data_IF_213254687337
#
_entry.id   IF_213254687337
#
_cell.length_a   1.000
_cell.length_b   1.000
_cell.length_c   1.000
_cell.angle_alpha   90.00
_cell.angle_beta   90.00
_cell.angle_gamma   90.00
#
_symmetry.space_group_name_H-M   'P 1'
#
loop_
_entity.id
_entity.type
_entity.pdbx_description
1 polymer ?
#
# COMPACT_ATOMS: atom_id res chain seq x y z
N UNK A 1 3.86 -15.58 42.55
CA UNK A 1 5.57 -13.92 42.90
C UNK A 1 5.69 -14.53 44.97
N UNK A 2 5.19 -14.77 45.71
CA UNK A 2 5.14 -15.25 47.12
C UNK A 2 5.84 -16.30 47.18
N UNK A 3 5.79 -17.28 45.76
CA UNK A 3 6.11 -18.79 46.04
C UNK A 3 7.54 -18.14 45.68
N UNK A 4 7.27 -17.61 44.20
CA UNK A 4 8.79 -18.02 43.39
C UNK A 4 9.68 -16.78 44.05
N UNK A 5 9.09 -16.01 45.38
CA UNK A 5 10.29 -14.72 45.88
C UNK A 5 11.53 -16.13 46.98
N UNK A 6 10.03 -16.89 47.50
CA UNK A 6 10.67 -17.76 48.50
C UNK A 6 11.52 -18.99 47.88
N UNK A 7 11.48 -19.13 46.51
CA UNK A 7 12.23 -20.32 45.81
C UNK A 7 13.51 -19.71 45.39
N UNK A 8 13.63 -18.59 44.97
CA UNK A 8 15.13 -17.93 45.22
C UNK A 8 15.56 -17.35 46.14
N UNK A 9 15.47 -17.42 47.29
CA UNK A 9 15.76 -17.20 48.68
C UNK A 9 16.56 -18.38 49.19
N UNK A 10 15.72 -19.60 48.73
CA UNK A 10 16.35 -20.56 49.30
C UNK A 10 16.99 -21.15 48.32
N UNK A 11 17.33 -21.18 47.03
CA UNK A 11 18.12 -21.11 45.86
C UNK A 11 18.27 -20.35 44.88
N UNK A 12 19.47 -18.99 45.41
CA UNK A 12 19.27 -17.96 44.52
C UNK A 12 20.38 -18.02 43.16
N UNK A 13 20.82 -19.48 43.09
CA UNK A 13 21.68 -19.43 41.99
C UNK A 13 21.01 -20.55 40.47
N UNK A 14 19.82 -20.69 41.54
CA UNK A 14 18.81 -21.38 40.48
C UNK A 14 17.70 -20.26 39.49
N UNK A 15 18.70 -19.97 38.03
CA UNK A 15 18.28 -18.87 37.14
C UNK A 15 17.06 -19.10 36.79
N UNK A 16 16.75 -20.31 36.82
CA UNK A 16 14.82 -20.58 35.97
C UNK A 16 13.36 -19.72 36.98
N UNK A 17 14.28 -19.68 38.35
CA UNK A 17 13.32 -18.65 39.32
C UNK A 17 13.49 -17.41 38.88
N UNK A 18 14.41 -16.90 38.23
CA UNK A 18 14.25 -15.78 38.02
C UNK A 18 13.64 -15.49 36.59
N UNK A 19 13.78 -16.27 35.83
CA UNK A 19 13.01 -16.46 34.46
C UNK A 19 11.98 -16.24 34.66
N UNK A 20 10.77 -16.95 35.63
CA UNK A 20 9.83 -17.03 35.90
C UNK A 20 9.38 -15.47 36.90
N UNK A 21 10.10 -14.97 37.43
CA UNK A 21 9.81 -13.58 38.27
C UNK A 21 9.82 -12.82 37.13
N UNK A 22 10.86 -12.51 35.97
CA UNK A 22 10.90 -11.60 34.83
C UNK A 22 9.52 -12.15 33.90
N UNK A 23 9.27 -13.22 33.39
CA UNK A 23 7.36 -13.49 32.87
C UNK A 23 6.28 -13.04 33.98
N UNK A 24 6.29 -13.13 35.12
CA UNK A 24 5.26 -13.03 36.38
C UNK A 24 5.26 -11.24 36.16
N UNK A 25 6.41 -10.64 35.94
CA UNK A 25 6.79 -8.66 35.99
C UNK A 25 5.84 -8.37 34.03
N UNK A 26 6.52 -8.90 33.42
CA UNK A 26 5.88 -9.26 32.05
C UNK A 26 4.38 -9.31 31.88
N UNK A 27 4.04 -10.00 32.41
CA UNK A 27 2.35 -10.51 32.73
C UNK A 27 1.54 -8.76 33.35
N UNK A 28 2.33 -8.51 34.01
CA UNK A 28 1.75 -7.58 34.89
C UNK A 28 2.18 -6.37 34.21
N UNK A 29 2.72 -5.86 33.35
CA UNK A 29 3.23 -4.87 32.61
C UNK A 29 4.14 -3.92 33.48
N UNK A 30 4.76 -4.70 33.92
CA UNK A 30 6.00 -3.80 35.27
C UNK A 30 7.36 -3.99 34.66
N UNK A 31 7.66 -3.11 33.43
CA UNK A 31 8.53 -3.00 32.68
C UNK A 31 9.96 -3.17 33.79
N UNK A 32 10.27 -2.31 34.75
CA UNK A 32 11.80 -2.67 35.25
C UNK A 32 11.70 -3.39 35.94
N UNK A 33 11.05 -4.39 37.20
CA UNK A 33 10.99 -5.19 37.65
C UNK A 33 11.10 -6.48 36.42
N UNK A 34 10.93 -6.49 35.30
CA UNK A 34 10.95 -7.81 34.10
C UNK A 34 11.81 -7.54 33.97
N UNK A 35 12.61 -6.79 33.02
CA UNK A 35 13.88 -5.91 33.15
C UNK A 35 15.21 -6.77 33.80
N UNK A 36 14.97 -6.15 35.18
CA UNK A 36 16.20 -6.94 36.00
C UNK A 36 15.71 -7.86 36.34
N UNK A 37 14.74 -8.58 36.03
CA UNK A 37 15.37 -10.51 36.35
C UNK A 37 15.60 -10.96 35.75
N UNK A 38 15.27 -10.68 34.53
CA UNK A 38 15.61 -11.47 32.73
C UNK A 38 17.68 -10.92 33.09
N UNK A 39 17.57 -9.19 33.36
CA UNK A 39 19.48 -9.59 33.23
C UNK A 39 20.06 -9.84 34.01
N UNK A 40 19.32 -10.00 35.40
CA UNK A 40 19.97 -10.92 36.57
C UNK A 40 20.55 -12.47 35.80
N UNK A 41 19.80 -13.00 35.18
CA UNK A 41 20.44 -14.24 34.65
C UNK A 41 21.38 -13.86 33.51
N UNK A 42 21.30 -13.39 32.52
CA UNK A 42 22.23 -13.14 31.26
C UNK A 42 23.83 -12.65 32.09
N UNK A 43 23.75 -11.54 33.36
CA UNK A 43 24.83 -11.38 34.07
C UNK A 43 25.42 -12.24 34.59
N UNK A 44 24.68 -13.02 35.19
CA UNK A 44 24.85 -14.21 36.07
C UNK A 44 25.12 -15.52 35.63
N UNK A 45 24.35 -16.09 34.18
CA UNK A 45 24.76 -17.05 33.64
C UNK A 45 24.79 -17.08 32.14
N UNK A 46 25.47 -15.74 31.70
CA UNK A 46 25.66 -15.71 30.31
C UNK A 46 25.21 -16.70 29.13
N UNK A 47 25.53 -18.12 29.47
CA UNK A 47 25.23 -18.76 28.51
C UNK A 47 23.39 -19.61 28.51
N UNK A 48 23.13 -18.98 29.62
CA UNK A 48 21.32 -18.56 29.30
C UNK A 48 20.61 -18.53 28.22
N UNK A 49 20.39 -19.30 27.38
CA UNK A 49 19.90 -18.61 25.79
C UNK A 49 18.64 -17.97 26.08
N UNK A 50 17.57 -18.89 27.04
CA UNK A 50 16.20 -18.67 27.32
C UNK A 50 16.22 -17.28 27.60
N UNK A 51 17.30 -16.55 28.31
CA UNK A 51 17.08 -15.09 29.56
C UNK A 51 17.18 -14.20 27.84
N UNK A 52 18.10 -14.49 27.34
CA UNK A 52 18.01 -13.48 25.82
C UNK A 52 16.79 -13.42 25.10
N UNK A 53 16.12 -14.62 25.05
CA UNK A 53 14.89 -14.58 23.66
C UNK A 53 13.81 -14.33 24.76
N UNK A 54 13.61 -14.22 25.85
CA UNK A 54 12.42 -13.73 26.55
C UNK A 54 12.83 -12.16 26.75
N UNK A 55 14.18 -11.39 27.21
CA UNK A 55 14.35 -10.35 27.13
C UNK A 55 14.06 -9.67 25.64
N UNK A 56 14.38 -9.87 24.77
CA UNK A 56 14.57 -9.33 23.29
C UNK A 56 13.10 -9.91 22.60
N UNK A 57 12.25 -10.48 23.05
CA UNK A 57 10.99 -10.32 22.56
C UNK A 57 10.09 -9.79 23.23
N UNK A 58 10.63 -9.63 24.64
CA UNK A 58 9.60 -8.37 25.32
C UNK A 58 10.22 -7.13 24.81
N UNK A 59 11.80 -6.81 24.67
CA UNK A 59 12.29 -5.26 24.24
C UNK A 59 11.47 -4.88 22.88
N UNK A 60 11.02 -6.42 22.09
CA UNK A 60 10.74 -5.90 20.58
C UNK A 60 8.97 -5.41 20.90
N UNK A 61 8.43 -6.81 21.94
CA UNK A 61 6.80 -6.35 22.12
C UNK A 61 6.83 -4.82 22.52
N UNK A 62 7.54 -4.32 23.28
CA UNK A 62 7.80 -2.89 24.01
C UNK A 62 8.28 -1.70 22.97
N UNK A 63 8.59 -2.17 21.29
CA UNK A 63 9.05 -1.33 20.32
C UNK A 63 10.31 -0.41 21.25
N UNK A 64 10.98 -1.22 21.48
CA UNK A 64 12.26 -0.67 22.23
C UNK A 64 13.41 -1.06 21.13
N UNK A 65 13.34 -0.58 20.29
CA UNK A 65 14.67 -1.34 19.46
C UNK A 65 15.91 -0.91 19.42
N UNK A 66 16.66 -0.62 20.59
CA UNK A 66 17.70 -0.23 20.86
C UNK A 66 18.01 -1.37 22.20
N UNK A 67 17.21 -1.16 22.34
CA UNK A 67 17.15 -2.81 23.54
C UNK A 67 16.81 -4.27 23.24
N UNK A 68 15.79 -4.12 22.41
CA UNK A 68 15.87 -5.42 21.97
C UNK A 68 17.42 -5.86 20.79
N UNK A 69 18.20 -5.07 20.11
CA UNK A 69 19.20 -5.29 19.56
C UNK A 69 20.15 -5.82 20.14
N UNK A 70 20.90 -4.72 21.35
CA UNK A 70 21.92 -4.90 22.16
C UNK A 70 21.51 -6.07 23.22
N UNK A 71 20.14 -6.56 23.16
CA UNK A 71 19.95 -8.38 23.72
C UNK A 71 20.30 -8.85 23.44
N UNK A 72 19.71 -9.10 21.93
CA UNK A 72 19.42 -9.97 20.86
C UNK A 72 21.32 -9.90 20.04
N UNK A 73 22.01 -8.98 20.20
CA UNK A 73 23.43 -8.77 19.62
C UNK A 73 24.30 -9.96 20.87
N UNK A 74 24.12 -9.56 21.79
CA UNK A 74 24.81 -10.27 22.98
C UNK A 74 24.46 -11.78 22.98
N UNK A 75 23.26 -12.32 22.78
CA UNK A 75 22.56 -13.35 22.55
C UNK A 75 23.48 -14.19 21.18
N UNK A 76 23.36 -13.28 20.13
CA UNK A 76 24.15 -14.21 19.02
C UNK A 76 25.87 -13.98 18.68
N UNK A 77 26.11 -13.12 19.91
CA UNK A 77 27.38 -13.34 20.37
C UNK A 77 28.07 -14.83 20.84
N UNK A 78 27.25 -15.22 21.50
CA UNK A 78 27.29 -16.91 22.36
C UNK A 78 26.83 -18.21 21.58
N UNK A 79 25.46 -17.55 20.54
CA UNK A 79 24.71 -18.29 19.98
C UNK A 79 24.35 -18.22 18.39
N UNK A 80 25.59 -17.92 18.16
CA UNK A 80 25.80 -17.04 16.43
C UNK A 80 24.63 -17.85 15.76
N UNK A 81 24.48 -18.98 15.45
CA UNK A 81 23.36 -20.10 14.60
C UNK A 81 21.96 -19.81 14.88
N UNK A 82 21.54 -19.61 16.45
CA UNK A 82 20.31 -19.75 16.80
C UNK A 82 19.31 -19.00 15.72
N UNK A 83 18.45 -19.77 15.37
CA UNK A 83 17.28 -19.17 14.61
C UNK A 83 16.42 -18.26 15.10
N UNK A 84 15.99 -18.56 16.48
CA UNK A 84 15.25 -18.07 17.12
C UNK A 84 15.69 -16.41 17.26
N UNK A 85 17.02 -16.21 17.92
CA UNK A 85 17.48 -14.87 18.14
C UNK A 85 17.67 -14.14 16.80
N UNK A 86 17.69 -15.22 15.67
CA UNK A 86 18.05 -14.02 14.51
C UNK A 86 16.73 -13.78 14.04
N UNK A 87 15.24 -13.91 14.71
CA UNK A 87 14.09 -13.94 14.08
C UNK A 87 13.76 -12.61 15.07
N UNK A 88 14.34 -12.53 16.42
CA UNK A 88 13.69 -11.62 16.84
C UNK A 88 14.94 -10.50 16.94
N UNK A 89 16.05 -10.39 16.33
CA UNK A 89 16.61 -9.17 15.34
C UNK A 89 15.86 -8.74 14.23
N UNK A 90 15.59 -9.58 13.16
CA UNK A 90 14.60 -8.92 12.46
C UNK A 90 13.69 -8.64 12.83
N UNK A 91 12.55 -9.21 13.66
CA UNK A 91 11.45 -8.35 14.25
C UNK A 91 11.90 -6.80 14.71
N UNK A 92 13.19 -6.56 15.84
CA UNK A 92 13.78 -5.01 16.23
C UNK A 92 14.39 -4.68 15.09
N UNK A 93 14.86 -4.95 13.81
CA UNK A 93 14.84 -4.16 12.89
C UNK A 93 13.43 -3.62 12.33
N UNK A 94 12.80 -4.36 11.95
CA UNK A 94 11.62 -4.23 11.39
C UNK A 94 10.66 -2.70 12.41
N UNK A 95 10.90 -2.12 13.77
CA UNK A 95 10.51 -1.44 14.61
C UNK A 95 10.71 -0.25 13.51
N UNK A 96 11.98 0.30 12.85
CA UNK A 96 12.08 1.33 12.52
C UNK A 96 12.52 1.34 10.90
N UNK A 97 11.73 0.18 10.26
CA UNK A 97 11.98 -0.01 8.80
C UNK A 97 13.43 0.57 8.54
N UNK A 98 14.85 -0.37 8.94
CA UNK A 98 15.67 -0.55 8.71
C UNK A 98 16.84 -1.80 7.78
N UNK A 99 15.96 -1.40 6.32
CA UNK A 99 15.97 -2.22 5.19
C UNK A 99 17.50 -3.14 4.64
N UNK A 100 18.23 -2.56 5.05
CA UNK A 100 19.51 -3.31 4.51
C UNK A 100 20.05 -4.17 4.89
N UNK A 101 19.86 -3.87 6.68
CA UNK A 101 20.65 -4.80 7.97
C UNK A 101 19.36 -5.54 7.59
N UNK A 102 17.96 -5.48 7.68
CA UNK A 102 17.18 -6.91 8.20
C UNK A 102 17.04 -7.49 6.65
N UNK A 103 17.41 -6.51 5.56
CA UNK A 103 17.27 -7.81 4.20
C UNK A 103 18.88 -8.84 4.29
N UNK A 104 19.83 -7.99 4.63
CA UNK A 104 21.08 -8.99 4.83
C UNK A 104 20.89 -10.15 6.01
N UNK A 105 20.33 -9.88 7.28
CA UNK A 105 19.51 -10.99 7.94
C UNK A 105 18.83 -12.07 7.61
N UNK A 106 17.81 -11.80 6.86
CA UNK A 106 17.21 -12.69 5.99
C UNK A 106 17.79 -13.71 5.70
N UNK A 107 18.65 -12.59 4.27
CA UNK A 107 19.32 -13.46 3.26
C UNK A 107 19.90 -14.87 4.05
N UNK A 108 20.88 -14.54 4.87
CA UNK A 108 22.03 -15.10 6.01
C UNK A 108 20.96 -16.17 6.38
N UNK A 109 19.44 -16.33 7.12
CA UNK A 109 18.92 -17.27 7.28
C UNK A 109 18.52 -18.29 6.93
N UNK A 110 18.02 -17.39 5.42
CA UNK A 110 17.16 -18.37 4.47
C UNK A 110 18.95 -19.39 3.40
N UNK A 111 19.66 -18.81 3.88
CA UNK A 111 21.05 -20.05 3.07
C UNK A 111 20.88 -21.06 4.26
N UNK A 112 21.19 -20.98 5.62
CA UNK A 112 21.21 -22.27 6.64
C UNK A 112 19.63 -22.85 6.75
N UNK A 113 18.29 -21.69 6.38
CA UNK A 113 17.30 -22.49 6.59
C UNK A 113 16.37 -22.07 5.36
N UNK A 114 16.54 -22.93 4.29
CA UNK A 114 16.31 -22.29 2.79
C UNK A 114 14.81 -22.77 2.93
N UNK A 115 13.89 -23.40 3.52
CA UNK A 115 13.13 -24.13 3.93
C UNK A 115 11.57 -23.41 5.31
N UNK A 116 12.24 -22.24 5.31
CA UNK A 116 11.76 -21.69 6.81
C UNK A 116 10.74 -20.95 6.29
N UNK A 117 9.46 -21.15 6.22
CA UNK A 117 8.13 -20.77 5.72
C UNK A 117 7.60 -19.05 6.48
N UNK A 118 8.18 -19.05 7.55
CA UNK A 118 8.32 -17.64 8.08
C UNK A 118 9.57 -16.82 7.66
N UNK A 119 10.74 -16.97 7.12
CA UNK A 119 11.74 -16.47 6.56
C UNK A 119 11.22 -15.72 5.33
N UNK A 120 10.77 -16.71 4.56
CA UNK A 120 10.36 -16.49 3.39
C UNK A 120 9.15 -15.43 3.14
N UNK A 121 7.92 -15.75 4.00
CA UNK A 121 7.24 -14.74 4.53
C UNK A 121 8.06 -13.24 4.29
N UNK A 122 8.51 -13.00 5.84
CA UNK A 122 9.46 -12.01 5.47
C UNK A 122 10.01 -11.39 4.48
N UNK A 123 10.97 -12.17 3.82
CA UNK A 123 12.00 -11.74 2.54
C UNK A 123 10.49 -11.40 1.79
N UNK A 124 9.55 -11.77 1.18
CA UNK A 124 8.69 -11.50 0.33
C UNK A 124 8.01 -10.04 0.80
N UNK A 125 7.41 -10.25 2.34
CA UNK A 125 6.56 -8.59 2.72
C UNK A 125 7.99 -7.98 2.74
N UNK A 126 9.16 -8.15 2.98
CA UNK A 126 10.47 -7.07 2.81
C UNK A 126 10.73 -6.58 1.66
N UNK A 127 10.72 -7.55 0.07
CA UNK A 127 10.83 -7.14 -0.66
C UNK A 127 9.58 -6.65 -1.25
N UNK A 128 8.52 -7.42 -1.02
CA UNK A 128 7.31 -6.34 -1.35
C UNK A 128 6.93 -4.80 -0.87
N UNK A 129 7.90 -4.36 0.44
CA UNK A 129 7.13 -3.38 1.11
C UNK A 129 8.18 -2.19 1.09
N UNK A 130 9.51 -2.08 0.38
CA UNK A 130 10.23 -0.80 0.50
C UNK A 130 10.66 -0.58 -0.55
N UNK A 131 11.28 0.41 -0.69
CA UNK A 131 11.94 1.66 -0.93
C UNK A 131 12.65 0.73 -2.90
N UNK A 132 11.90 0.25 -3.84
CA UNK A 132 12.11 -0.22 -4.82
C UNK A 132 11.30 0.80 -6.26
N UNK A 133 12.51 1.26 -6.76
CA UNK A 133 12.02 1.85 -8.15
C UNK A 133 10.94 0.92 -9.22
N UNK A 134 9.89 0.99 -9.87
CA UNK A 134 9.44 0.31 -11.32
C UNK A 134 9.47 0.87 -12.00
N UNK A 135 9.91 0.01 -13.27
CA UNK A 135 9.30 0.57 -14.51
C UNK A 135 8.30 -0.10 -15.01
N UNK A 136 6.99 0.91 -15.63
CA UNK A 136 5.66 -0.24 -16.01
C UNK A 136 4.96 0.66 -17.19
N UNK A 137 4.19 -0.73 -17.50
CA UNK A 137 3.87 0.27 -18.77
C UNK A 137 1.90 -0.97 -18.25
N UNK A 138 1.28 0.17 -18.91
CA UNK A 138 -0.11 -0.15 -18.57
C UNK A 138 -1.05 -0.02 -20.23
N UNK A 139 -1.96 -0.26 -20.77
CA UNK A 139 -3.09 -0.60 -21.52
C UNK A 139 -4.32 -0.98 -21.40
N UNK A 140 -5.41 -0.02 -22.21
CA UNK A 140 -6.54 -0.60 -22.31
C UNK A 140 -7.18 -0.22 -23.62
N UNK A 141 -8.06 -1.12 -23.91
CA UNK A 141 -8.62 -1.05 -24.69
C UNK A 141 -10.32 -1.23 -24.34
N UNK A 142 -11.01 -0.16 -25.02
CA UNK A 142 -12.13 0.33 -24.80
C UNK A 142 -13.34 0.02 -26.20
N UNK A 143 -14.27 -1.15 -25.87
CA UNK A 143 -15.23 -1.13 -27.26
C UNK A 143 -16.65 -1.07 -26.43
N UNK A 144 -17.50 -0.37 -27.39
CA UNK A 144 -18.79 0.19 -27.27
C UNK A 144 -19.53 -0.89 -28.42
N UNK A 145 -21.41 -0.88 -27.71
CA UNK A 145 -21.99 -1.66 -28.11
C UNK A 145 -22.96 -0.36 -29.35
N UNK A 146 -22.04 0.77 -29.08
CA UNK A 146 -22.96 1.67 -30.70
C UNK A 146 -21.84 1.90 -31.57
N UNK A 147 -22.58 1.17 -32.71
CA UNK A 147 -21.94 1.49 -34.10
C UNK A 147 -21.25 2.99 -34.40
N UNK A 148 -20.06 2.27 -35.02
CA UNK A 148 -19.43 3.64 -35.81
C UNK A 148 -18.42 4.05 -34.73
N UNK A 149 -18.86 3.97 -33.41
CA UNK A 149 -17.80 4.37 -32.08
C UNK A 149 -16.92 3.23 -31.15
N UNK A 150 -15.19 3.40 -31.55
CA UNK A 150 -14.20 2.80 -30.90
C UNK A 150 -13.68 2.43 -31.82
N UNK A 151 -12.53 0.83 -31.90
CA UNK A 151 -12.35 1.35 -30.21
C UNK A 151 -11.23 2.52 -30.04
N UNK A 152 -11.41 2.56 -28.74
CA UNK A 152 -10.54 3.40 -27.68
C UNK A 152 -9.19 2.85 -26.95
N UNK A 153 -8.35 3.21 -27.28
CA UNK A 153 -6.71 2.48 -27.49
C UNK A 153 -6.11 3.83 -25.86
N UNK A 154 -5.64 3.40 -24.68
CA UNK A 154 -4.99 4.65 -24.19
C UNK A 154 -3.48 3.66 -23.62
N UNK A 155 -2.55 3.97 -24.38
CA UNK A 155 -1.11 3.43 -23.43
C UNK A 155 -0.42 4.23 -22.66
N UNK A 156 0.26 2.98 -21.30
CA UNK A 156 1.01 4.54 -21.13
C UNK A 156 2.43 3.94 -20.10
N UNK A 157 3.06 4.56 -20.20
CA UNK A 157 4.60 3.97 -19.59
C UNK A 157 5.01 4.57 -18.56
N UNK A 158 5.24 4.64 -17.58
CA UNK A 158 5.55 5.07 -16.01
C UNK A 158 6.60 4.25 -15.42
N UNK A 159 7.19 5.27 -14.69
CA UNK A 159 8.48 5.26 -13.50
C UNK A 159 8.20 5.80 -12.43
N UNK A 160 8.25 4.73 -11.17
CA UNK A 160 7.51 4.92 -10.29
C UNK A 160 9.27 4.59 -9.64
N UNK A 161 9.38 6.01 -8.57
CA UNK A 161 10.65 6.01 -7.56
C UNK A 161 9.70 6.23 -5.84
N UNK A 162 10.62 5.16 -5.23
CA UNK A 162 10.41 5.38 -3.97
C UNK A 162 11.55 5.61 -3.06
N UNK A 163 11.75 6.84 -2.03
CA UNK A 163 12.82 6.44 -0.96
C UNK A 163 12.09 7.40 -0.04
N UNK A 164 12.41 6.19 1.07
CA UNK A 164 11.66 7.15 2.01
C UNK A 164 10.41 7.26 2.35
N UNK A 165 9.89 8.62 2.55
CA UNK A 165 8.64 8.95 2.54
C UNK A 165 7.98 9.43 1.38
N UNK A 166 8.80 9.22 0.51
CA UNK A 166 8.33 10.00 -0.57
C UNK A 166 8.24 9.26 -1.45
N UNK A 167 6.99 8.42 -2.26
CA UNK A 167 6.91 7.98 -3.69
C UNK A 167 6.49 9.52 -4.92
N UNK A 168 7.37 8.89 -5.80
CA UNK A 168 7.00 9.51 -6.96
C UNK A 168 6.82 8.66 -8.03
N UNK A 169 5.92 9.32 -8.57
CA UNK A 169 5.10 8.84 -10.00
C UNK A 169 5.27 9.51 -11.57
N UNK A 170 5.73 9.12 -12.50
CA UNK A 170 6.07 9.58 -13.58
C UNK A 170 5.38 9.10 -14.53
N UNK A 171 4.43 9.52 -15.62
CA UNK A 171 3.66 8.82 -16.49
C UNK A 171 3.65 9.76 -18.02
N UNK A 172 4.07 9.57 -18.91
CA UNK A 172 3.28 9.43 -20.34
C UNK A 172 2.17 8.54 -20.71
N UNK A 173 1.43 9.51 -21.04
CA UNK A 173 0.21 8.38 -21.85
C UNK A 173 -0.20 8.95 -22.92
N UNK A 174 -0.40 8.18 -23.88
CA UNK A 174 -0.80 8.35 -25.00
C UNK A 174 -2.28 7.39 -25.61
N UNK A 175 -3.12 8.57 -25.81
CA UNK A 175 -4.78 7.77 -26.42
C UNK A 175 -5.04 7.99 -27.67
N UNK A 176 -5.34 6.99 -28.53
CA UNK A 176 -6.14 6.77 -29.62
C UNK A 176 -7.69 6.43 -29.33
N UNK A 177 -8.38 7.03 -29.84
CA UNK A 177 -9.81 7.15 -30.09
C UNK A 177 -10.08 7.30 -31.52
N UNK A 178 -11.00 6.18 -32.01
CA UNK A 178 -11.58 5.61 -33.33
C UNK A 178 -12.83 5.83 -33.66
N UNK A 179 -13.20 6.76 -34.60
CA UNK A 179 -15.22 6.48 -35.09
C UNK A 179 -15.20 5.56 -36.56
N UNK A 180 -16.11 4.88 -37.14
CA UNK A 180 -16.24 4.27 -38.18
C UNK A 180 -14.34 3.76 -38.85
N UNK A 181 -13.73 3.02 -38.11
CA UNK A 181 -12.56 3.08 -38.81
C UNK A 181 -11.61 3.99 -38.21
N UNK A 182 -11.64 5.37 -38.19
CA UNK A 182 -11.47 6.35 -38.90
C UNK A 182 -10.76 7.20 -37.19
N UNK A 183 -9.34 7.64 -37.31
CA UNK A 183 -8.77 8.35 -36.42
C UNK A 183 -10.07 9.26 -35.87
N UNK A 184 -10.34 9.72 -34.69
CA UNK A 184 -11.04 11.12 -34.25
C UNK A 184 -9.73 12.16 -33.85
N UNK A 185 -9.59 11.35 -32.60
CA UNK A 185 -8.68 11.79 -31.99
C UNK A 185 -6.82 10.99 -31.77
N UNK A 186 -5.87 11.57 -31.26
CA UNK A 186 -5.07 11.33 -30.13
C UNK A 186 -3.96 12.44 -29.64
N UNK A 187 -3.85 11.62 -29.08
CA UNK A 187 -2.66 12.63 -28.02
C UNK A 187 -1.83 12.03 -26.70
N UNK A 188 -1.14 12.90 -25.97
CA UNK A 188 -0.08 12.56 -25.24
C UNK A 188 -0.36 13.23 -24.31
N UNK A 189 -0.16 12.89 -22.82
CA UNK A 189 -0.58 13.40 -21.62
C UNK A 189 1.27 13.20 -20.61
N UNK A 190 1.25 13.87 -20.06
CA UNK A 190 2.54 13.78 -18.94
C UNK A 190 2.15 14.34 -17.61
N UNK A 191 2.20 13.14 -16.97
CA UNK A 191 1.49 13.35 -15.07
C UNK A 191 2.83 13.17 -14.11
N UNK A 192 2.99 13.59 -13.22
CA UNK A 192 3.60 13.21 -12.03
C UNK A 192 2.76 13.65 -11.09
N UNK A 193 2.43 12.61 -10.09
CA UNK A 193 2.40 12.08 -9.02
C UNK A 193 3.18 11.91 -7.75
N UNK A 194 2.76 12.35 -6.61
CA UNK A 194 3.53 12.07 -5.34
C UNK A 194 2.91 11.64 -4.38
N UNK A 195 3.33 10.73 -3.53
CA UNK A 195 2.92 10.47 -2.25
C UNK A 195 3.90 10.93 -0.98
N UNK A 196 3.80 11.70 -0.39
CA UNK A 196 4.17 11.90 1.17
C UNK A 196 3.46 11.68 2.21
N UNK A 197 4.69 10.97 3.04
CA UNK A 197 3.78 10.57 4.30
C UNK A 197 4.82 11.21 5.26
N UNK A 198 3.65 12.43 6.01
CA UNK A 198 4.36 13.19 7.06
C UNK A 198 4.81 12.32 8.09
N UNK A 199 3.72 11.69 8.63
CA UNK A 199 3.59 10.43 10.31
C UNK A 199 3.70 8.89 9.44
N UNK A 200 2.84 8.20 10.50
CA UNK A 200 2.67 6.83 10.54
C UNK A 200 1.26 6.71 10.79
N UNK A 201 0.27 8.17 10.71
CA UNK A 201 -0.48 8.13 10.32
C UNK A 201 -1.27 9.07 9.89
N UNK A 202 -0.80 9.60 8.95
CA UNK A 202 -1.26 10.68 7.53
C UNK A 202 0.23 10.44 6.89
N UNK A 203 -0.73 10.96 6.07
CA UNK A 203 -0.01 10.75 4.24
C UNK A 203 -0.92 12.58 3.37
N UNK A 204 -0.32 13.00 2.07
CA UNK A 204 -0.61 13.23 1.02
C UNK A 204 -0.27 13.30 -0.13
N UNK A 205 -1.22 12.78 -1.11
CA UNK A 205 -1.21 12.57 -2.46
C UNK A 205 -1.13 14.04 -3.18
N UNK A 206 -0.37 14.20 -4.40
CA UNK A 206 -0.26 15.23 -5.15
C UNK A 206 -0.09 14.85 -6.33
N UNK A 207 -0.69 15.38 -7.28
CA UNK A 207 -0.64 15.39 -8.67
C UNK A 207 -0.69 16.79 -9.68
N UNK A 208 0.02 16.47 -10.60
CA UNK A 208 0.46 17.58 -11.32
C UNK A 208 0.12 16.72 -13.00
N UNK A 209 -0.69 17.01 -14.40
CA UNK A 209 -0.94 16.40 -15.69
C UNK A 209 -0.90 17.55 -16.98
N UNK A 210 -0.60 17.54 -17.73
CA UNK A 210 -0.97 18.58 -19.03
C UNK A 210 -0.59 17.29 -20.12
N UNK A 211 -1.70 17.59 -20.80
CA UNK A 211 -2.51 16.99 -21.93
C UNK A 211 -2.54 18.14 -23.32
N UNK A 212 -2.54 17.04 -24.18
CA UNK A 212 -3.23 17.45 -25.89
C UNK A 212 -4.67 17.78 -25.41
N UNK A 213 -5.34 18.98 -25.64
CA UNK A 213 -7.03 19.47 -25.35
C UNK A 213 -7.52 18.56 -26.06
N UNK A 214 -7.61 17.69 -27.50
CA UNK A 214 -8.19 16.99 -28.14
C UNK A 214 -8.69 15.42 -27.23
N UNK A 215 -7.60 14.88 -26.06
CA UNK A 215 -8.21 13.88 -25.57
C UNK A 215 -8.17 13.77 -24.49
N UNK A 216 -6.78 14.74 -23.84
CA UNK A 216 -7.11 14.95 -22.17
C UNK A 216 -7.12 16.28 -21.83
N UNK A 217 -7.79 16.63 -20.39
CA UNK A 217 -7.08 17.83 -20.30
C UNK A 217 -6.16 18.88 -20.21
N UNK A 218 -5.90 19.64 -20.50
CA UNK A 218 -4.69 20.86 -20.98
C UNK A 218 -4.47 21.04 -19.45
N UNK A 219 -4.70 20.78 -18.41
CA UNK A 219 -4.12 20.91 -17.11
C UNK A 219 -4.99 20.11 -16.01
N UNK A 220 -4.64 19.39 -15.47
CA UNK A 220 -5.24 18.66 -13.50
C UNK A 220 -4.39 18.96 -13.22
N UNK A 221 -4.79 19.24 -11.52
CA UNK A 221 -3.94 19.48 -10.34
C UNK A 221 -4.80 18.74 -9.53
N UNK A 222 -4.28 18.05 -8.44
CA UNK A 222 -4.85 17.52 -7.81
C UNK A 222 -3.76 17.51 -5.70
N UNK A 223 -4.91 17.47 -4.96
CA UNK A 223 -4.24 17.14 -3.45
C UNK A 223 -5.08 16.78 -2.97
N UNK A 224 -4.89 15.86 -1.89
CA UNK A 224 -5.62 14.85 -0.84
C UNK A 224 -4.52 14.84 0.64
N UNK A 225 -5.39 14.67 1.45
CA UNK A 225 -4.57 14.38 2.55
C UNK A 225 -5.61 13.59 3.30
N UNK A 226 -4.84 12.69 3.66
CA UNK A 226 -5.32 11.21 4.13
C UNK A 226 -4.79 11.26 5.57
N UNK A 227 -5.72 10.87 6.49
CA UNK A 227 -5.64 10.66 8.04
C UNK A 227 -6.12 9.04 8.49
N UNK A 228 -5.02 8.44 8.96
CA UNK A 228 -5.97 6.91 9.67
C UNK A 228 -6.21 7.74 11.01
N UNK A 229 -7.46 7.16 11.50
CA UNK A 229 -8.64 7.17 12.33
C UNK A 229 -8.25 6.05 13.54
N UNK A 230 -7.46 5.29 12.94
CA UNK A 230 -7.42 3.66 14.33
C UNK A 230 -8.12 2.51 14.06
N UNK A 231 -8.28 1.70 14.53
CA UNK A 231 -9.22 0.39 14.23
C UNK A 231 -9.24 0.32 12.64
N UNK A 232 -7.99 0.51 11.57
CA UNK A 232 -8.48 -0.20 10.18
C UNK A 232 -8.92 1.15 9.82
N UNK A 233 -9.68 2.50 9.98
CA UNK A 233 -10.15 3.37 9.04
C UNK A 233 -9.24 4.62 9.16
N UNK A 234 -9.47 4.95 7.91
CA UNK A 234 -8.69 6.11 6.75
C UNK A 234 -10.12 6.94 6.41
N UNK A 235 -9.43 7.91 6.37
CA UNK A 235 -10.57 9.46 6.05
C UNK A 235 -9.21 9.68 5.19
N UNK A 236 -10.24 10.83 3.74
CA UNK A 236 -9.38 11.30 3.09
C UNK A 236 -10.13 12.59 2.80
N UNK A 237 -9.70 13.63 2.44
CA UNK A 237 -10.50 15.10 2.02
C UNK A 237 -9.68 15.52 0.80
N UNK A 238 -9.80 16.44 0.13
CA UNK A 238 -8.68 16.90 -1.46
C UNK A 238 -9.67 17.65 -2.15
N UNK A 239 -8.78 17.92 -3.09
CA UNK A 239 -9.36 18.97 -4.37
C UNK A 239 -8.76 18.33 -5.87
N UNK A 240 -9.29 18.86 -6.56
CA UNK A 240 -9.09 18.48 -8.23
C UNK A 240 -9.15 19.41 -8.64
N UNK A 241 -8.62 19.65 -9.92
CA UNK A 241 -8.99 20.64 -10.85
C UNK A 241 -8.58 20.34 -12.57
N UNK A 242 -9.60 20.92 -13.08
CA UNK A 242 -9.11 20.20 -14.37
C UNK A 242 -9.40 21.06 -15.55
N UNK A 243 -8.60 22.11 -16.28
CA UNK A 243 -9.01 22.50 -17.41
C UNK A 243 -9.58 22.05 -18.71
N UNK A 244 -10.39 22.00 -19.06
CA UNK A 244 -10.95 21.50 -20.46
C UNK A 244 -11.06 22.33 -21.61
N UNK A 245 -11.17 22.30 -22.76
CA UNK A 245 -11.39 23.32 -23.67
C UNK A 245 -12.59 24.53 -23.35
N UNK A 246 -13.69 23.90 -22.99
CA UNK A 246 -14.76 24.16 -22.83
C UNK A 246 -15.23 24.64 -21.04
N UNK A 247 -14.68 23.84 -20.69
CA UNK A 247 -15.05 24.01 -18.90
C UNK A 247 -13.85 23.78 -17.95
N UNK A 248 -13.96 24.59 -16.90
CA UNK A 248 -12.86 24.59 -16.03
C UNK A 248 -13.99 23.66 -14.60
N UNK A 249 -13.04 22.66 -14.28
CA UNK A 249 -14.00 21.24 -13.61
C UNK A 249 -13.39 21.41 -12.30
N UNK A 250 -14.20 22.26 -10.73
CA UNK A 250 -13.17 22.36 -9.94
C UNK A 250 -13.99 20.87 -8.95
N UNK A 251 -13.42 19.88 -8.43
CA UNK A 251 -14.22 18.91 -7.52
C UNK A 251 -13.78 18.45 -6.15
N UNK A 252 -14.55 18.64 -4.95
CA UNK A 252 -14.30 18.54 -3.67
C UNK A 252 -14.32 16.62 -3.69
N UNK A 253 -13.43 16.04 -2.53
CA UNK A 253 -13.08 15.02 -2.47
C UNK A 253 -13.33 14.42 -1.23
N UNK A 254 -14.23 13.55 -0.71
CA UNK A 254 -14.62 12.94 0.40
C UNK A 254 -14.42 11.29 0.36
N UNK A 255 -13.41 10.98 1.16
CA UNK A 255 -12.86 9.53 1.47
C UNK A 255 -13.14 8.61 2.57
N UNK A 256 -13.62 7.38 2.51
CA UNK A 256 -13.64 6.77 3.83
C UNK A 256 -12.75 5.14 3.59
N UNK A 257 -11.85 4.87 4.08
CA UNK A 257 -11.51 3.70 3.76
C UNK A 257 -11.55 2.59 5.17
N UNK A 258 -11.49 1.68 5.05
CA UNK A 258 -11.44 0.51 6.37
C UNK A 258 -10.47 -0.36 5.85
N UNK A 259 -9.60 -1.06 6.82
CA UNK A 259 -8.62 -1.96 6.54
C UNK A 259 -9.77 -3.16 7.68
N UNK A 260 -10.01 -4.26 7.32
CA UNK A 260 -10.25 -5.68 7.54
C UNK A 260 -9.73 -6.72 7.91
N UNK A 261 -9.01 -7.30 8.16
CA UNK A 261 -8.00 -8.22 8.04
C UNK A 261 -7.10 -8.02 6.54
N UNK A 262 -7.49 -9.08 5.60
CA UNK A 262 -6.50 -9.42 4.67
C UNK A 262 -7.74 -8.29 3.61
N UNK A 263 -8.58 -7.45 3.85
CA UNK A 263 -9.76 -7.04 3.32
C UNK A 263 -9.67 -5.20 3.15
N UNK A 264 -9.57 -4.60 2.16
CA UNK A 264 -9.39 -2.89 2.28
C UNK A 264 -11.15 -2.65 1.54
N UNK A 265 -11.42 -1.90 2.13
CA UNK A 265 -12.81 -1.38 1.45
C UNK A 265 -13.00 0.39 1.23
N UNK A 266 -13.39 1.18 0.34
CA UNK A 266 -13.33 2.65 0.58
C UNK A 266 -14.17 2.80 -0.36
N UNK A 267 -14.96 4.12 -0.26
CA UNK A 267 -16.20 4.56 -0.62
C UNK A 267 -15.31 6.14 -0.79
N UNK A 268 -15.48 6.89 -1.87
CA UNK A 268 -15.55 8.20 -2.36
C UNK A 268 -16.23 8.81 -2.90
N UNK A 269 -16.76 9.73 -2.50
CA UNK A 269 -17.41 11.21 -3.11
C UNK A 269 -16.44 12.34 -3.98
N UNK A 270 -17.11 12.51 -5.03
CA UNK A 270 -16.83 13.54 -5.60
C UNK A 270 -17.65 14.56 -5.89
N UNK A 271 -17.57 15.98 -5.79
CA UNK A 271 -18.49 17.05 -5.44
C UNK A 271 -18.38 17.49 -6.87
N UNK A 272 -18.39 17.45 -8.05
CA UNK A 272 -17.77 18.33 -9.11
C UNK A 272 -18.46 19.75 -9.37
N UNK A 273 -18.23 20.70 -9.40
CA UNK A 273 -18.61 21.96 -9.66
C UNK A 273 -18.05 22.64 -11.25
N UNK A 274 -18.95 22.73 -12.00
CA UNK A 274 -19.23 22.55 -13.78
C UNK A 274 -20.22 23.94 -13.50
N UNK A 275 -20.13 25.45 -14.54
CA UNK A 275 -20.75 26.07 -14.89
C UNK A 275 -21.83 26.41 -13.75
N UNK A 276 -21.71 26.34 -12.61
CA UNK A 276 -22.20 26.52 -11.24
C UNK A 276 -23.70 25.76 -10.74
N UNK A 277 -23.35 24.43 -11.46
CA UNK A 277 -23.71 23.41 -10.95
C UNK A 277 -22.77 22.25 -10.51
N UNK A 278 -23.33 21.48 -9.74
CA UNK A 278 -22.61 20.23 -8.83
C UNK A 278 -23.29 19.07 -9.61
N UNK A 279 -22.01 18.01 -9.75
CA UNK A 279 -22.55 16.80 -10.21
C UNK A 279 -21.95 16.11 -9.06
N UNK A 280 -22.75 14.80 -8.34
CA UNK A 280 -21.65 14.20 -7.28
C UNK A 280 -21.96 12.93 -8.41
N UNK A 281 -20.33 12.61 -7.94
CA UNK A 281 -19.90 10.58 -8.62
C UNK A 281 -19.71 10.37 -6.96
N UNK A 282 -19.95 9.42 -7.40
CA UNK A 282 -19.93 8.16 -6.28
C UNK A 282 -19.02 7.05 -6.29
N UNK A 283 -17.93 6.40 -5.74
CA UNK A 283 -17.30 5.30 -5.98
C UNK A 283 -16.86 4.92 -5.02
N UNK A 284 -17.06 3.47 -4.72
CA UNK A 284 -16.80 2.17 -4.05
C UNK A 284 -15.68 0.92 -4.53
N UNK A 285 -15.04 0.71 -3.96
CA UNK A 285 -13.97 -0.29 -4.40
C UNK A 285 -13.21 -1.20 -3.05
N UNK A 286 -13.70 -2.15 -3.28
CA UNK A 286 -13.41 -3.56 -2.60
C UNK A 286 -12.12 -4.04 -3.12
N UNK A 287 -11.09 -4.61 -2.06
CA UNK A 287 -9.68 -5.25 -2.37
C UNK A 287 -9.75 -6.63 -1.42
N UNK A 288 -9.12 -7.87 -2.11
CA UNK A 288 -8.74 -8.94 -1.11
C UNK A 288 -7.78 -9.23 -1.62
N UNK A 289 -6.72 -9.27 -0.17
CA UNK A 289 -5.06 -9.64 -0.34
C UNK A 289 -4.78 -10.31 0.22
N UNK A 290 -4.43 -11.51 -1.22
CA UNK A 290 -4.16 -12.91 -0.44
C UNK A 290 -2.92 -13.47 -0.21
N UNK A 291 -1.84 -12.96 -0.67
CA UNK A 291 -0.37 -13.04 -0.30
C UNK A 291 0.56 -11.99 -0.10
N UNK A 292 1.01 -10.74 -0.88
CA UNK A 292 1.76 -9.76 -0.65
C UNK A 292 0.63 -8.24 -0.91
N UNK A 293 0.99 -7.01 -0.77
CA UNK A 293 0.47 -5.91 -1.29
C UNK A 293 -0.17 -5.52 -2.74
N UNK A 294 0.90 -6.43 -3.70
CA UNK A 294 0.76 -6.45 -5.20
C UNK A 294 -0.58 -7.56 -5.70
N UNK A 295 -0.52 -8.60 -4.52
CA UNK A 295 -1.20 -9.71 -4.99
C UNK A 295 -2.83 -9.61 -4.32
N UNK A 296 -3.91 -9.29 -4.97
CA UNK A 296 -5.20 -8.48 -4.69
C UNK A 296 -6.11 -8.86 -5.74
N UNK A 297 -7.34 -9.44 -5.45
CA UNK A 297 -8.32 -9.11 -6.39
C UNK A 297 -9.17 -8.07 -5.81
N UNK A 298 -9.39 -7.19 -6.93
CA UNK A 298 -10.42 -5.70 -6.17
C UNK A 298 -11.68 -6.13 -7.08
N UNK A 299 -12.90 -5.50 -6.76
CA UNK A 299 -14.11 -5.13 -7.14
C UNK A 299 -14.26 -3.26 -7.21
N UNK A 300 -15.21 -3.22 -8.10
CA UNK A 300 -15.32 -1.19 -8.21
C UNK A 300 -16.75 -1.10 -8.67
N UNK A 301 -17.85 -0.41 -7.95
CA UNK A 301 -19.24 0.53 -8.09
C UNK A 301 -18.89 1.93 -8.64
N UNK A 302 -19.51 2.14 -9.41
CA UNK A 302 -19.42 3.66 -9.62
C UNK A 302 -20.94 4.37 -10.19
N UNK A 303 -21.00 5.69 -9.50
CA UNK A 303 -22.00 6.37 -10.10
C UNK A 303 -21.22 7.54 -10.39
N UNK A 304 -21.37 8.58 -11.98
CA UNK A 304 -20.87 9.73 -12.21
C UNK A 304 -19.41 8.95 -13.01
N UNK A 305 -18.88 9.95 -13.55
CA UNK A 305 -17.32 9.83 -14.01
C UNK A 305 -16.81 10.81 -13.54
N UNK A 306 -15.72 10.14 -12.60
CA UNK A 306 -14.03 10.09 -11.50
C UNK A 306 -13.71 10.88 -11.89
N UNK A 307 -12.81 12.19 -11.56
CA UNK A 307 -11.98 12.85 -12.16
C UNK A 307 -10.70 11.93 -12.33
N UNK A 308 -10.19 11.23 -11.09
CA UNK A 308 -9.56 10.51 -10.90
C UNK A 308 -9.20 9.02 -11.54
N UNK A 309 -10.43 8.64 -12.62
CA UNK A 309 -10.07 7.76 -13.74
C UNK A 309 -9.52 8.03 -14.84
N UNK A 310 -8.41 7.69 -14.97
CA UNK A 310 -7.64 8.07 -16.21
C UNK A 310 -8.32 7.80 -17.73
N UNK A 311 -8.98 6.40 -17.60
CA UNK A 311 -9.55 5.65 -19.37
C UNK A 311 -10.50 7.04 -19.33
N UNK A 312 -10.94 8.00 -18.30
CA UNK A 312 -12.12 8.51 -18.66
C UNK A 312 -11.79 10.13 -18.73
N UNK A 313 -10.24 10.48 -18.32
CA UNK A 313 -9.87 11.28 -18.19
C UNK A 313 -10.11 12.77 -19.34
N UNK A 314 -9.81 11.96 -20.84
CA UNK A 314 -10.23 12.96 -21.18
C UNK A 314 -11.67 12.95 -22.16
N UNK A 315 -12.70 12.03 -21.35
CA UNK A 315 -13.90 12.21 -21.43
C UNK A 315 -14.82 13.47 -21.13
N UNK A 316 -13.90 13.78 -19.91
CA UNK A 316 -14.34 15.10 -18.38
C UNK A 316 -15.48 15.60 -19.55
N UNK A 317 -14.94 16.17 -20.10
CA UNK A 317 -15.77 17.64 -20.54
C UNK A 317 -17.26 17.13 -21.00
N UNK A 318 -17.14 15.81 -21.88
CA UNK A 318 -18.39 15.78 -22.73
C UNK A 318 -19.26 14.72 -21.59
N UNK A 319 -18.91 14.33 -20.42
CA UNK A 319 -19.19 13.55 -19.47
C UNK A 319 -19.95 14.14 -18.14
N UNK A 320 -19.39 15.06 -17.51
CA UNK A 320 -19.41 16.03 -16.16
C UNK A 320 -21.23 15.49 -15.66
N UNK A 321 -21.87 16.01 -17.03
CA UNK A 321 -23.44 16.44 -16.54
C UNK A 321 -23.83 15.13 -16.55
N UNK A 322 -23.12 13.81 -17.32
CA UNK A 322 -24.55 12.59 -18.01
C UNK A 322 -24.29 11.49 -17.12
N UNK A 323 -25.33 10.96 -16.46
CA UNK A 323 -25.52 9.46 -15.48
C UNK A 323 -24.47 8.85 -16.08
N UNK A 324 -23.53 7.67 -15.27
CA UNK A 324 -22.81 6.63 -15.61
C UNK A 324 -23.04 5.85 -14.73
N UNK A 325 -23.22 4.40 -14.80
CA UNK A 325 -23.01 3.88 -13.98
C UNK A 325 -21.73 2.95 -14.18
N UNK A 326 -20.89 2.32 -13.45
CA UNK A 326 -19.65 1.39 -13.85
C UNK A 326 -19.22 0.28 -12.60
N UNK A 327 -19.59 -1.07 -12.95
CA UNK A 327 -18.57 -2.03 -12.33
C UNK A 327 -17.65 -1.99 -12.87
N UNK A 328 -16.55 -2.77 -12.08
CA UNK A 328 -15.49 -3.36 -12.16
C UNK A 328 -14.69 -4.24 -11.44
N UNK A 329 -14.27 -5.35 -12.26
CA UNK A 329 -13.52 -6.08 -11.57
C UNK A 329 -12.16 -6.39 -11.80
N UNK A 330 -11.36 -6.72 -10.95
CA UNK A 330 -9.16 -6.74 -11.33
C UNK A 330 -8.62 -8.21 -10.60
N UNK A 331 -7.69 -8.33 -10.65
CA UNK A 331 -7.12 -9.60 -10.54
C UNK A 331 -5.30 -8.80 -10.72
N UNK A 332 -4.55 -8.96 -9.35
CA UNK A 332 -3.26 -8.25 -9.43
C UNK A 332 -2.55 -9.26 -9.15
N UNK A 333 -1.23 -9.51 -9.26
CA UNK A 333 -0.46 -10.87 -8.77
C UNK A 333 1.16 -10.41 -9.10
N UNK A 334 2.28 -10.65 -8.50
CA UNK A 334 3.64 -10.57 -8.40
C UNK A 334 3.93 -11.77 -8.00
N UNK A 335 4.82 -11.60 -9.57
CA UNK A 335 5.64 -12.84 -9.80
C UNK A 335 7.48 -12.51 -9.70
N UNK A 336 7.98 -13.84 -9.70
CA UNK A 336 9.01 -13.83 -9.65
C UNK A 336 10.15 -12.91 -8.79
N UNK A 337 9.70 -12.28 -7.65
CA UNK A 337 9.45 -11.19 -7.10
C UNK A 337 10.28 -10.23 -7.27
N UNK A 338 10.13 -9.85 -8.69
CA UNK A 338 9.87 -9.13 -9.64
C UNK A 338 9.37 -8.47 -10.67
N UNK A 339 8.30 -8.92 -11.03
CA UNK A 339 7.20 -8.31 -11.80
C UNK A 339 5.60 -8.42 -10.89
N UNK A 340 5.16 -7.47 -11.28
CA UNK A 340 3.72 -7.16 -11.23
C UNK A 340 2.94 -6.98 -12.27
N UNK A 341 1.97 -7.74 -12.34
CA UNK A 341 0.95 -7.44 -13.10
C UNK A 341 -0.22 -7.28 -12.96
N UNK A 342 -1.12 -7.12 -13.61
CA UNK A 342 -2.68 -6.81 -13.01
C UNK A 342 -3.14 -7.01 -14.76
N UNK A 343 -4.56 -7.49 -14.53
CA UNK A 343 -5.97 -7.61 -15.22
C UNK A 343 -6.83 -6.70 -15.13
N UNK A 344 -7.65 -5.81 -15.52
CA UNK A 344 -9.29 -5.51 -14.63
C UNK A 344 -9.74 -5.15 -15.94
N UNK A 345 -11.42 -5.38 -15.58
CA UNK A 345 -12.53 -5.57 -16.71
C UNK A 345 -13.35 -4.47 -16.27
N UNK A 346 -14.18 -3.25 -16.65
CA UNK A 346 -15.07 -2.34 -16.75
C UNK A 346 -16.10 -3.08 -17.93
N UNK A 347 -17.27 -2.53 -16.87
CA UNK A 347 -18.44 -2.46 -17.46
C UNK A 347 -18.58 -0.93 -16.88
N UNK A 348 -19.33 0.07 -18.04
CA UNK A 348 -20.05 1.33 -17.56
C UNK A 348 -20.70 1.25 -18.84
N UNK A 349 -22.22 1.84 -18.50
CA UNK A 349 -23.33 2.27 -18.47
C UNK A 349 -23.41 3.77 -19.18
N UNK A 350 -22.89 4.49 -19.92
CA UNK A 350 -22.81 6.03 -20.15
C UNK A 350 -23.99 6.89 -20.91
N UNK A 351 -24.40 7.63 -20.41
CA UNK A 351 -25.35 8.17 -21.39
C UNK A 351 -24.64 9.19 -22.21
N UNK A 352 -24.55 9.40 -23.33
CA UNK A 352 -23.68 10.09 -23.89
C UNK A 352 -24.56 11.56 -25.16
N UNK A 353 -26.02 11.68 -24.65
CA UNK A 353 -26.76 12.23 -24.73
C UNK A 353 -27.48 12.40 -23.77
N UNK A 354 -28.22 13.25 -23.34
CA UNK A 354 -29.31 13.22 -22.05
C UNK A 354 -30.53 11.97 -22.59
N UNK A 355 -31.13 11.01 -21.96
CA UNK A 355 -31.60 10.25 -22.19
C UNK A 355 -31.51 8.99 -23.03
N UNK A 356 -30.14 9.49 -24.07
CA UNK A 356 -28.90 8.39 -24.81
C UNK A 356 -28.21 7.48 -23.94
N UNK A 357 -28.40 6.35 -23.70
CA UNK A 357 -27.12 5.45 -23.29
C UNK A 357 -26.38 4.23 -23.98
N UNK A 358 -25.59 4.21 -23.72
CA UNK A 358 -24.17 3.22 -24.62
C UNK A 358 -23.84 2.46 -23.21
N UNK A 359 -23.62 1.25 -24.01
CA UNK A 359 -22.52 0.18 -22.99
C UNK A 359 -20.73 0.50 -23.41
N UNK A 360 -19.82 0.20 -22.39
CA UNK A 360 -18.71 0.56 -22.76
C UNK A 360 -18.11 -0.07 -22.41
N UNK A 361 -17.04 -1.61 -22.73
CA UNK A 361 -16.50 -2.51 -21.96
C UNK A 361 -15.20 -2.12 -21.80
N UNK A 362 -13.92 -2.32 -21.21
CA UNK A 362 -12.95 -1.76 -21.17
C UNK A 362 -11.45 -2.89 -20.29
N UNK A 363 -11.13 -3.02 -21.40
CA UNK A 363 -9.69 -4.58 -20.58
C UNK A 363 -8.74 -3.89 -20.15
N UNK A 364 -8.36 -3.59 -19.30
CA UNK A 364 -6.72 -2.67 -18.65
C UNK A 364 -5.70 -3.92 -18.33
N UNK A 365 -4.63 -3.59 -18.67
CA UNK A 365 -3.69 -4.49 -18.64
C UNK A 365 -2.25 -3.65 -17.85
N UNK A 366 -1.95 -4.55 -16.74
CA UNK A 366 -0.64 -3.41 -16.10
C UNK A 366 0.68 -4.68 -16.46
N UNK A 367 1.51 -4.09 -16.54
CA UNK A 367 2.70 -4.65 -16.30
C UNK A 367 4.14 -3.83 -15.85
N UNK A 368 4.59 -4.09 -14.67
CA UNK A 368 5.81 -3.81 -13.67
C UNK A 368 6.58 -4.01 -13.54
N UNK A 369 8.01 -3.92 -13.50
CA UNK A 369 9.49 -4.42 -13.30
C UNK A 369 9.61 -3.78 -12.12
N UNK A 370 9.98 -4.19 -10.95
CA UNK A 370 10.65 -3.81 -9.97
C UNK A 370 11.80 -4.03 -10.37
N UNK A 371 13.28 -2.57 -10.25
CA UNK A 371 14.46 -2.27 -10.65
C UNK A 371 15.65 -2.68 -9.39
#
# INVERSE_FOLDING_TARGET
EKNCRIAIKYSPKYYDFHLVMGQLYQKKNVIDSCRKYFNIVIDKSPNYKDAYLMLGRYEVQQKNKKNALNVVNKGLFLFPDDSELKKIKINALLITNSNEETKQVIDSLLIVTPKDTTLIKYKKEFESGNDFNKLGVEYSYTFFNRDEIGPWHLAGLHYIYTKNKLTLISRVNYAHRTNNGSIINSGFQLELESYFKHTNKNYSYGAVAIGEKNVFPQLRLAYSFFQYLGKGFEGDVGIRYAKTPDVNLYTFVLGAGKYIGSYWLNARTYLQVANSNIYPVFVATGRYYYNTKYDYYSVLAGYGTSPDERMFTGLLNDRVALKSYRLGAGYNRFLFDKVITGINLFYNNQEYTKGKTQNEWTIALLLQYKL
#
